data_IF_359406661874
#
_entry.id   IF_359406661874
#
_cell.length_a   1.000
_cell.length_b   1.000
_cell.length_c   1.000
_cell.angle_alpha   90.00
_cell.angle_beta   90.00
_cell.angle_gamma   90.00
#
_symmetry.space_group_name_H-M   'P 1'
#
loop_
_entity.id
_entity.type
_entity.pdbx_description
1 polymer ?
#
# COMPACT_ATOMS: atom_id res chain seq x y z
N UNK A 1 -2.03 -6.00 2.13
CA UNK A 1 -2.48 -5.92 1.06
C UNK A 1 -2.58 -7.56 0.53
N UNK A 2 -3.64 -7.44 -0.44
CA UNK A 2 -3.98 -7.95 -1.16
C UNK A 2 -5.02 -8.24 -2.57
N UNK A 3 -4.33 -8.94 -3.78
CA UNK A 3 -4.91 -8.95 -4.54
C UNK A 3 -7.06 -8.74 -4.65
N UNK A 4 -7.49 -9.41 -3.86
CA UNK A 4 -8.91 -10.01 -3.60
C UNK A 4 -9.69 -9.24 -2.91
N UNK A 5 -9.07 -7.86 -2.52
CA UNK A 5 -9.53 -6.51 -1.88
C UNK A 5 -8.85 -5.76 -1.52
N UNK A 6 -9.52 -4.64 -1.02
CA UNK A 6 -9.21 -3.51 0.11
C UNK A 6 -8.48 -2.47 -0.75
N UNK A 7 -7.46 -1.67 -0.45
CA UNK A 7 -7.09 -0.56 -1.08
C UNK A 7 -6.55 -0.96 -2.62
N UNK A 8 -5.58 -1.79 -2.33
CA UNK A 8 -5.01 -2.72 -4.13
C UNK A 8 -5.59 -3.04 -4.97
N UNK A 9 -6.98 -4.12 -4.22
CA UNK A 9 -7.76 -4.43 -4.94
C UNK A 9 -8.76 -3.30 -6.04
N UNK A 10 -9.43 -2.41 -5.11
CA UNK A 10 -10.10 -1.59 -6.13
C UNK A 10 -9.06 -0.62 -7.24
N UNK A 11 -7.82 -0.57 -7.41
CA UNK A 11 -7.04 -0.17 -8.02
C UNK A 11 -6.63 -0.95 -8.96
N UNK A 12 -6.68 -2.67 -8.88
CA UNK A 12 -5.85 -3.23 -10.09
C UNK A 12 -7.07 -3.23 -11.19
N UNK A 13 -8.33 -3.30 -11.12
CA UNK A 13 -9.15 -2.83 -12.36
C UNK A 13 -8.69 -1.74 -13.32
N UNK A 14 -8.13 -0.34 -13.24
CA UNK A 14 -7.85 0.53 -13.73
C UNK A 14 -6.51 0.63 -13.88
N UNK A 15 -5.30 -0.14 -13.26
CA UNK A 15 -4.21 -0.33 -14.04
C UNK A 15 -4.23 -1.65 -15.14
N UNK A 16 -4.41 -2.62 -14.94
CA UNK A 16 -4.83 -3.74 -15.73
C UNK A 16 -4.82 -2.68 -16.90
N UNK A 17 -6.13 -2.21 -16.74
CA UNK A 17 -6.55 -1.40 -18.45
C UNK A 17 -5.65 -0.11 -18.85
N UNK A 18 -4.56 -0.78 -18.02
CA UNK A 18 -3.22 0.94 -18.34
C UNK A 18 -3.75 2.15 -18.30
N UNK A 19 -5.03 2.58 -17.66
CA UNK A 19 -5.42 3.58 -16.79
C UNK A 19 -4.96 4.40 -15.37
N UNK A 20 -4.36 3.51 -15.34
CA UNK A 20 -3.34 3.21 -13.86
C UNK A 20 -2.45 4.75 -13.76
N UNK A 21 -2.54 5.67 -13.01
CA UNK A 21 -1.27 6.92 -12.54
C UNK A 21 -1.42 7.28 -11.18
N UNK A 22 -0.68 7.92 -11.07
CA UNK A 22 -0.23 8.50 -9.46
C UNK A 22 -1.26 9.63 -9.90
N UNK A 23 -2.32 9.85 -8.07
CA UNK A 23 -3.29 10.84 -7.92
C UNK A 23 -2.19 11.85 -7.72
N UNK A 24 -3.06 12.99 -8.17
CA UNK A 24 -2.43 14.71 -7.99
C UNK A 24 -1.26 14.97 -8.04
N UNK A 25 -0.26 15.22 -7.44
CA UNK A 25 1.13 14.79 -7.45
C UNK A 25 1.97 14.06 -6.73
N UNK A 26 1.04 13.17 -7.04
CA UNK A 26 2.09 11.97 -6.31
C UNK A 26 2.83 11.92 -4.72
N UNK A 27 3.01 13.10 -4.24
CA UNK A 27 4.17 13.25 -3.19
C UNK A 27 3.08 12.48 -1.27
N UNK A 28 1.85 12.34 -1.51
CA UNK A 28 1.72 12.14 -0.56
C UNK A 28 1.64 10.33 -0.04
N UNK A 29 2.22 10.05 1.52
CA UNK A 29 2.90 8.72 1.55
C UNK A 29 1.25 7.82 1.85
N UNK A 30 1.80 6.48 1.78
CA UNK A 30 1.31 5.36 1.87
C UNK A 30 1.86 4.41 2.16
N UNK A 31 1.30 4.14 3.72
CA UNK A 31 1.63 3.07 4.47
C UNK A 31 1.09 2.34 4.08
N UNK A 32 1.52 0.55 4.19
CA UNK A 32 1.51 -0.76 3.41
C UNK A 32 1.93 -1.57 4.16
N UNK A 33 1.16 -2.71 4.27
CA UNK A 33 1.73 -4.05 4.79
C UNK A 33 1.35 -5.15 4.08
N UNK A 34 2.30 -6.48 3.80
CA UNK A 34 1.61 -7.50 2.97
C UNK A 34 0.59 -8.19 3.93
N UNK A 35 -0.30 -8.98 3.37
CA UNK A 35 -1.07 -9.90 4.11
C UNK A 35 -0.56 -11.04 5.04
N UNK A 36 1.03 -11.61 4.35
CA UNK A 36 1.70 -12.23 5.61
C UNK A 36 2.34 -11.79 6.48
N UNK A 37 3.19 -10.93 6.50
CA UNK A 37 3.87 -9.87 7.69
C UNK A 37 2.82 -9.59 8.39
N UNK A 38 1.07 -9.16 7.91
CA UNK A 38 0.29 -8.78 8.85
C UNK A 38 0.10 -10.07 9.66
N UNK A 39 -0.53 -11.01 9.24
CA UNK A 39 -0.78 -11.93 10.44
C UNK A 39 0.33 -12.69 11.09
N UNK A 40 1.99 -12.27 10.37
CA UNK A 40 2.93 -12.64 10.85
C UNK A 40 3.09 -11.85 12.25
N UNK A 41 2.55 -10.40 12.10
CA UNK A 41 2.66 -10.00 13.20
C UNK A 41 1.77 -9.85 14.49
N UNK A 42 0.58 -10.07 14.18
CA UNK A 42 -0.64 -10.36 15.22
C UNK A 42 -0.09 -11.88 15.70
N UNK A 43 0.75 -12.90 14.56
CA UNK A 43 0.82 -13.89 16.14
C UNK A 43 2.21 -13.49 16.70
N UNK A 44 2.99 -12.52 15.95
CA UNK A 44 3.94 -12.28 17.43
C UNK A 44 3.84 -11.60 18.40
N UNK A 45 2.95 -10.55 17.96
CA UNK A 45 2.12 -9.75 18.95
C UNK A 45 1.44 -10.80 20.15
N UNK A 46 0.52 -12.05 20.18
CA UNK A 46 -0.09 -12.80 20.70
C UNK A 46 1.11 -13.67 21.73
N UNK A 47 1.95 -13.70 21.48
CA UNK A 47 3.26 -14.31 22.02
C UNK A 47 4.23 -13.29 22.86
N UNK A 48 4.14 -12.16 22.64
CA UNK A 48 5.19 -11.38 23.18
C UNK A 48 4.07 -9.90 24.03
N UNK A 49 4.56 -9.95 25.33
CA UNK A 49 3.89 -8.92 26.13
C UNK A 49 4.15 -7.57 25.17
N UNK A 50 3.54 -7.28 24.42
CA UNK A 50 3.32 -5.47 23.79
C UNK A 50 2.38 -4.63 24.32
N UNK A 51 2.21 -4.08 24.73
CA UNK A 51 1.49 -3.22 25.97
C UNK A 51 1.46 -1.49 24.87
N UNK A 52 -0.04 -1.54 25.00
CA UNK A 52 -0.35 -0.06 24.13
C UNK A 52 -0.40 -0.32 22.88
N UNK A 53 -0.61 0.50 21.61
CA UNK A 53 -1.13 0.82 20.81
C UNK A 53 -0.04 0.34 19.65
N UNK A 54 -0.74 -0.55 18.72
CA UNK A 54 0.85 -0.96 17.74
C UNK A 54 1.00 -0.71 16.30
N UNK A 55 1.29 -0.15 15.63
CA UNK A 55 1.27 0.12 14.05
C UNK A 55 1.66 -0.95 13.45
N UNK A 56 0.97 -1.69 12.40
CA UNK A 56 1.00 -2.92 11.41
C UNK A 56 1.25 -2.58 10.74
N UNK A 57 2.50 -2.17 10.50
CA UNK A 57 2.93 -1.49 8.84
C UNK A 57 4.34 -2.17 8.56
N UNK A 58 4.78 -1.51 7.32
CA UNK A 58 6.27 -2.34 6.46
C UNK A 58 6.80 -1.06 7.07
N UNK A 59 8.19 -1.63 7.24
CA UNK A 59 9.05 -0.47 7.79
C UNK A 59 9.13 0.54 7.00
N UNK A 60 9.39 0.56 5.66
CA UNK A 60 9.64 1.80 4.15
C UNK A 60 7.95 1.86 3.75
N UNK A 61 7.36 2.94 4.62
CA UNK A 61 6.68 3.68 3.54
C UNK A 61 6.77 4.32 2.27
N UNK A 62 5.84 4.41 1.20
CA UNK A 62 6.29 4.91 0.49
C UNK A 62 5.66 6.21 -0.32
N UNK A 63 5.99 6.77 -1.40
CA UNK A 63 5.48 8.17 -1.95
C UNK A 63 4.38 7.56 -2.98
N UNK A 64 3.03 8.07 -3.08
CA UNK A 64 2.06 7.62 -4.21
C UNK A 64 2.40 7.19 -5.46
N UNK A 65 3.47 8.11 -5.87
CA UNK A 65 4.32 7.96 -7.18
C UNK A 65 5.21 6.33 -7.34
N UNK A 66 5.77 6.61 -5.86
CA UNK A 66 6.68 4.90 -6.11
C UNK A 66 5.75 3.63 -6.30
N UNK A 67 4.40 4.26 -5.57
CA UNK A 67 3.92 2.62 -5.02
C UNK A 67 2.95 2.45 -6.22
N UNK A 68 2.27 3.74 -7.09
CA UNK A 68 1.96 3.48 -8.36
C UNK A 68 2.48 3.43 -9.58
N UNK A 69 4.71 3.57 -9.64
CA UNK A 69 5.17 2.57 -10.07
C UNK A 69 5.55 1.51 -10.09
N UNK A 70 5.61 1.26 -9.02
CA UNK A 70 5.59 -0.18 -8.45
C UNK A 70 4.43 -1.31 -8.75
N UNK A 71 3.09 -1.08 -8.61
CA UNK A 71 2.20 -1.82 -9.40
C UNK A 71 2.49 -1.30 -10.85
N UNK A 72 2.16 -0.86 -11.38
CA UNK A 72 3.24 -0.73 -12.78
C UNK A 72 3.54 -1.65 -12.97
N UNK A 73 4.94 -1.74 -12.69
CA UNK A 73 5.90 -2.66 -12.78
C UNK A 73 5.18 -4.07 -12.79
N UNK A 74 4.93 -3.99 -11.88
CA UNK A 74 4.30 -5.68 -11.61
C UNK A 74 2.99 -6.20 -12.72
N UNK A 75 2.07 -4.99 -13.11
CA UNK A 75 1.39 -5.94 -14.09
C UNK A 75 1.86 -5.56 -15.27
N UNK A 76 3.52 -4.83 -15.61
CA UNK A 76 3.69 -4.63 -17.37
C UNK A 76 2.98 -3.81 -18.05
N UNK A 77 2.63 -2.55 -16.70
CA UNK A 77 1.48 -2.05 -17.96
C UNK A 77 1.99 -0.18 -17.45
N UNK A 78 2.56 0.79 -17.95
CA UNK A 78 2.32 1.73 -18.45
C UNK A 78 1.76 2.95 -17.02
N UNK A 79 2.29 3.90 -16.40
CA UNK A 79 1.83 4.82 -15.65
C UNK A 79 2.45 5.81 -15.97
N UNK A 80 2.64 6.53 -16.59
CA UNK A 80 3.02 7.95 -17.16
C UNK A 80 2.07 8.74 -17.19
N UNK A 81 0.64 8.74 -17.09
CA UNK A 81 -0.36 9.37 -17.11
C UNK A 81 -1.10 9.89 -15.91
N UNK A 82 -0.56 11.16 -14.91
CA UNK A 82 -1.18 11.41 -14.02
C UNK A 82 -2.90 11.16 -13.76
N UNK A 83 -3.53 10.84 -13.24
CA UNK A 83 -5.27 10.63 -12.82
C UNK A 83 -5.48 11.79 -12.48
N UNK A 84 -5.89 12.55 -13.24
CA UNK A 84 -6.55 13.53 -12.73
C UNK A 84 -7.77 13.49 -11.67
N UNK A 85 -7.73 14.30 -10.89
CA UNK A 85 -8.78 14.16 -9.43
C UNK A 85 -10.03 14.07 -9.75
N UNK A 86 -10.86 14.69 -10.67
CA UNK A 86 -12.01 13.85 -11.08
C UNK A 86 -12.85 12.90 -11.61
N UNK A 87 -11.44 11.55 -11.90
CA UNK A 87 -11.76 10.46 -12.66
C UNK A 87 -12.07 9.48 -11.46
N UNK A 88 -11.08 9.10 -10.49
CA UNK A 88 -11.03 8.59 -9.49
C UNK A 88 -12.37 8.55 -8.46
N UNK A 89 -12.94 10.11 -8.46
CA UNK A 89 -13.57 10.79 -7.58
C UNK A 89 -15.32 10.65 -8.09
N UNK A 90 -15.15 10.31 -9.34
CA UNK A 90 -16.35 9.68 -10.27
C UNK A 90 -16.59 7.87 -10.07
N UNK A 91 -15.30 7.57 -9.87
CA UNK A 91 -15.31 5.97 -9.95
C UNK A 91 -15.39 4.96 -8.94
N UNK A 92 -14.75 5.80 -7.54
CA UNK A 92 -14.16 5.26 -6.45
C UNK A 92 -15.30 6.28 -5.28
N UNK A 93 -15.79 7.50 -5.21
CA UNK A 93 -16.43 7.94 -4.91
C UNK A 93 -15.53 9.50 -4.28
N UNK A 94 -16.06 10.70 -3.90
CA UNK A 94 -15.43 11.70 -2.78
C UNK A 94 -14.72 11.49 -1.73
N UNK A 95 -15.56 10.75 -0.71
CA UNK A 95 -15.11 10.53 0.46
C UNK A 95 -14.18 9.45 0.20
N UNK A 96 -14.00 7.94 -0.45
CA UNK A 96 -13.36 7.06 -0.66
C UNK A 96 -11.66 7.51 -0.95
N UNK A 97 -11.46 8.75 -2.42
CA UNK A 97 -10.28 9.90 -2.53
C UNK A 97 -10.07 10.77 -1.60
N UNK A 98 -10.57 11.05 -1.04
CA UNK A 98 -10.36 12.06 -0.20
C UNK A 98 -9.47 11.80 1.01
N UNK A 99 -9.82 10.51 1.80
CA UNK A 99 -9.79 9.74 2.90
C UNK A 99 -8.71 8.44 2.98
N UNK A 100 -8.69 8.04 1.46
CA UNK A 100 -8.27 6.85 0.91
C UNK A 100 -6.95 7.01 0.36
N UNK A 101 -7.28 7.92 -0.73
CA UNK A 101 -6.01 8.22 -1.70
C UNK A 101 -5.19 9.06 -1.67
N UNK A 102 -6.04 10.17 -0.79
CA UNK A 102 -5.27 11.70 -0.59
C UNK A 102 -4.45 12.03 0.92
N UNK A 103 -5.37 11.04 1.77
CA UNK A 103 -4.82 10.98 3.14
C UNK A 103 -3.13 10.70 3.10
N UNK A 104 -2.23 12.13 3.75
CA UNK A 104 -1.08 11.61 3.44
C UNK A 104 -0.60 10.92 5.48
N UNK A 105 0.02 9.95 5.43
CA UNK A 105 0.51 9.47 6.40
C UNK A 105 1.50 8.39 6.58
N UNK A 106 2.47 9.03 7.04
CA UNK A 106 3.86 8.28 6.97
C UNK A 106 3.78 7.72 8.24
N UNK A 107 3.25 6.24 8.34
CA UNK A 107 3.30 5.45 9.67
C UNK A 107 4.64 4.40 9.75
N UNK A 108 5.47 4.43 10.78
CA UNK A 108 6.25 3.45 11.10
C UNK A 108 6.01 2.35 12.28
N UNK A 109 6.05 1.06 12.16
CA UNK A 109 6.32 0.01 12.99
C UNK A 109 7.19 0.07 14.49
N UNK A 110 7.24 1.00 14.86
CA UNK A 110 8.11 1.05 15.62
C UNK A 110 8.24 0.26 17.04
N UNK A 111 6.68 -0.10 17.30
CA UNK A 111 7.18 -0.83 18.58
C UNK A 111 7.38 -2.31 17.90
N UNK A 112 6.92 -2.64 16.88
CA UNK A 112 7.19 -4.09 16.46
C UNK A 112 8.75 -4.24 15.92
N UNK A 113 9.50 -3.20 14.95
CA UNK A 113 10.85 -2.94 15.22
C UNK A 113 11.81 -2.84 16.72
N UNK A 114 11.24 -2.39 17.32
CA UNK A 114 12.00 -2.02 18.61
C UNK A 114 11.91 -3.54 19.56
N UNK A 115 11.08 -4.35 19.35
CA UNK A 115 10.37 -5.44 19.56
C UNK A 115 11.04 -7.07 18.88
N UNK A 116 11.29 -6.61 17.63
CA UNK A 116 12.63 -7.53 17.60
C UNK A 116 11.54 -8.22 16.40
N UNK A 117 10.53 -8.02 16.00
CA UNK A 117 9.89 -8.26 15.28
C UNK A 117 10.58 -8.41 13.78
N UNK A 118 10.63 -9.70 12.90
CA UNK A 118 11.00 -9.52 11.38
C UNK A 118 10.43 -9.92 10.11
N UNK A 119 10.25 -8.60 9.52
CA UNK A 119 9.40 -8.19 8.24
C UNK A 119 10.19 -8.73 7.28
N UNK A 120 9.04 -9.77 6.63
CA UNK A 120 9.42 -10.89 5.61
C UNK A 120 9.17 -9.70 4.13
N UNK A 121 8.48 -8.65 3.88
CA UNK A 121 8.22 -8.01 3.13
C UNK A 121 8.61 -6.40 3.52
N UNK A 122 10.10 -5.64 3.33
CA UNK A 122 10.33 -4.75 3.58
C UNK A 122 10.52 -3.58 2.62
N UNK A 123 10.47 -3.68 1.21
CA UNK A 123 10.81 -2.82 0.22
C UNK A 123 9.09 -3.40 -0.70
N UNK A 124 8.69 -2.45 -1.28
CA UNK A 124 7.04 -2.28 -2.22
C UNK A 124 7.46 -2.98 -3.47
N UNK A 125 8.34 -2.98 -3.92
CA UNK A 125 8.51 -3.18 -5.46
C UNK A 125 8.53 -4.82 -5.67
N UNK A 126 9.56 -5.54 -4.76
CA UNK A 126 9.45 -7.33 -4.58
C UNK A 126 8.22 -7.39 -3.88
N UNK A 127 7.80 -6.84 -3.13
CA UNK A 127 6.21 -7.50 -2.52
C UNK A 127 5.07 -7.21 -3.13
N UNK A 128 5.09 -6.29 -4.03
CA UNK A 128 4.28 -6.13 -5.04
C UNK A 128 4.06 -7.19 -6.28
N UNK A 129 5.49 -7.37 -6.88
CA UNK A 129 6.14 -8.29 -7.66
C UNK A 129 5.48 -9.65 -7.90
N UNK A 130 5.67 -10.14 -6.37
CA UNK A 130 5.35 -11.32 -5.60
C UNK A 130 3.59 -11.60 -5.47
N UNK A 131 2.93 -10.31 -5.21
CA UNK A 131 1.70 -10.47 -4.78
C UNK A 131 0.41 -10.70 -6.35
N UNK A 132 1.19 -9.69 -7.30
CA UNK A 132 0.75 -9.79 -8.44
C UNK A 132 0.81 -10.65 -9.66
N UNK A 133 1.97 -11.23 -9.65
CA UNK A 133 2.12 -12.43 -9.99
C UNK A 133 1.70 -13.79 -9.83
N UNK A 134 1.21 -13.90 -8.90
CA UNK A 134 0.47 -14.95 -8.22
C UNK A 134 -0.86 -15.30 -8.42
#
# INVERSE_FOLDING_TARGET
MTPRGGYIGAQLLPFKLGLGGQVADGKHWVSWVSLDDEVAAIRWLLRNEVTGPVNITAPEPVTNARWTKAIGAALRRPTVIPLPLPIPRLLFGSDFVDEAMLSSQKVLPGRLTEGGFTFGDTEIEPALMRLLRE
#
